data_IF_389933073020
#
_entry.id   IF_389933073020
#
_cell.length_a   1.000
_cell.length_b   1.000
_cell.length_c   1.000
_cell.angle_alpha   90.00
_cell.angle_beta   90.00
_cell.angle_gamma   90.00
#
_symmetry.space_group_name_H-M   'P 1'
#
loop_
_entity.id
_entity.type
_entity.pdbx_description
1 polymer ?
#
# COMPACT_ATOMS: atom_id res chain seq x y z
N UNK A 1 -15.62 4.45 25.73
CA UNK A 1 -16.71 4.29 25.36
C UNK A 1 -15.94 2.60 25.62
N UNK A 2 -16.72 1.72 25.70
CA UNK A 2 -16.55 0.09 25.56
C UNK A 2 -16.58 -0.66 23.85
N UNK A 3 -15.33 -0.67 23.59
CA UNK A 3 -15.42 -1.29 21.96
C UNK A 3 -15.89 -2.85 22.75
N UNK A 4 -16.71 -3.10 21.89
CA UNK A 4 -17.16 -4.85 22.28
C UNK A 4 -16.15 -5.16 20.95
N UNK A 5 -15.27 -6.09 20.91
CA UNK A 5 -14.41 -7.03 20.27
C UNK A 5 -15.14 -8.33 20.46
N UNK A 6 -15.89 -9.09 19.35
CA UNK A 6 -15.89 -10.23 18.97
C UNK A 6 -15.01 -11.49 19.23
N UNK A 7 -14.40 -11.45 20.33
CA UNK A 7 -13.15 -12.83 20.26
C UNK A 7 -13.70 -14.33 19.98
N UNK A 8 -13.55 -15.20 19.05
CA UNK A 8 -13.85 -16.40 18.86
C UNK A 8 -12.44 -16.98 19.51
N UNK A 9 -12.84 -18.12 20.41
CA UNK A 9 -12.24 -18.97 21.04
C UNK A 9 -11.15 -19.84 19.99
N UNK A 10 -10.10 -18.63 19.55
CA UNK A 10 -9.04 -19.27 18.68
C UNK A 10 -8.19 -20.15 19.88
N UNK A 11 -7.56 -21.38 19.30
CA UNK A 11 -6.64 -21.77 20.32
C UNK A 11 -5.06 -21.10 19.55
N UNK A 12 -4.10 -20.28 20.31
CA UNK A 12 -3.30 -19.75 20.13
C UNK A 12 -2.29 -20.39 18.94
N UNK A 13 -1.89 -19.73 17.91
CA UNK A 13 -0.98 -20.59 16.93
C UNK A 13 0.24 -19.70 16.62
N UNK A 14 1.10 -19.90 17.87
CA UNK A 14 2.46 -19.15 17.49
C UNK A 14 3.02 -19.09 16.04
N UNK A 15 3.41 -17.67 15.73
CA UNK A 15 4.25 -17.72 14.80
C UNK A 15 5.20 -18.52 14.75
N UNK A 16 5.72 -19.56 13.42
CA UNK A 16 6.69 -20.44 13.24
C UNK A 16 8.53 -19.68 12.60
N UNK A 17 9.41 -19.72 13.30
CA UNK A 17 10.82 -19.00 12.59
C UNK A 17 10.80 -17.47 12.69
N UNK A 18 11.45 -16.98 11.84
CA UNK A 18 11.67 -15.67 11.47
C UNK A 18 10.98 -14.91 10.82
N UNK A 19 10.86 -13.96 10.76
CA UNK A 19 10.20 -12.56 9.92
C UNK A 19 10.66 -12.23 8.67
N UNK A 20 12.09 -12.76 8.79
CA UNK A 20 12.85 -12.34 8.34
C UNK A 20 13.29 -13.14 6.34
N UNK A 21 11.56 -13.71 5.62
CA UNK A 21 12.06 -14.05 4.83
C UNK A 21 12.14 -12.92 3.93
N UNK A 22 11.88 -11.49 3.49
CA UNK A 22 11.86 -10.87 2.66
C UNK A 22 13.07 -10.08 2.54
N UNK A 23 13.92 -10.27 2.42
CA UNK A 23 15.33 -9.24 2.67
C UNK A 23 16.20 -9.86 1.55
N UNK A 24 15.28 -10.85 0.08
CA UNK A 24 16.35 -10.67 -0.83
C UNK A 24 16.00 -9.45 -2.05
N UNK A 25 16.92 -9.53 -3.49
CA UNK A 25 16.32 -8.61 -4.36
C UNK A 25 15.03 -8.93 -4.45
N UNK A 26 14.34 -10.38 -4.49
CA UNK A 26 12.35 -10.18 -5.13
C UNK A 26 12.23 -9.25 -4.64
N UNK A 27 10.92 -8.62 -4.77
CA UNK A 27 9.50 -7.88 -4.22
C UNK A 27 8.33 -9.11 -4.24
N UNK A 28 8.33 -9.46 -2.75
CA UNK A 28 7.53 -10.26 -3.09
C UNK A 28 5.90 -9.47 -1.86
N UNK A 29 6.07 -8.84 -1.99
CA UNK A 29 4.83 -7.87 -1.16
C UNK A 29 4.28 -6.33 -1.10
N UNK A 30 3.35 -5.41 -0.90
CA UNK A 30 3.48 -4.15 -1.04
C UNK A 30 4.33 -3.83 0.25
N UNK A 31 5.19 -2.80 -0.34
CA UNK A 31 6.31 -2.48 0.51
C UNK A 31 7.17 -2.97 0.78
N UNK A 32 7.50 -4.15 -0.11
CA UNK A 32 8.38 -5.31 -0.31
C UNK A 32 8.65 -6.06 1.21
N UNK A 33 8.53 -5.54 2.00
CA UNK A 33 8.70 -6.12 3.72
C UNK A 33 7.54 -5.93 4.92
N UNK A 34 7.99 -6.68 5.48
CA UNK A 34 6.64 -6.76 7.03
C UNK A 34 6.41 -5.62 7.58
N UNK A 35 7.71 -4.56 7.61
CA UNK A 35 7.26 -3.52 8.32
C UNK A 35 7.20 -2.29 7.48
N UNK A 36 7.20 -2.87 6.13
CA UNK A 36 5.94 -1.51 4.93
C UNK A 36 6.83 -0.37 4.69
N UNK A 37 7.95 -0.46 5.17
CA UNK A 37 9.14 0.68 5.00
C UNK A 37 9.73 0.83 3.68
N UNK A 38 9.24 -0.32 2.10
CA UNK A 38 9.83 0.51 1.42
C UNK A 38 11.78 0.05 0.85
N UNK A 39 12.17 -0.37 1.77
CA UNK A 39 13.62 -0.61 1.36
C UNK A 39 13.89 -1.59 0.43
N UNK A 40 13.68 -1.56 -0.65
CA UNK A 40 13.59 -2.02 -2.19
C UNK A 40 15.44 -1.56 -2.57
N UNK A 41 16.50 -0.66 -1.97
CA UNK A 41 17.76 -1.00 -2.17
C UNK A 41 17.93 -0.04 -3.76
N UNK A 42 17.28 0.80 -4.34
CA UNK A 42 17.27 1.47 -5.24
C UNK A 42 18.48 2.31 -5.12
N UNK A 43 19.40 2.01 -6.47
CA UNK A 43 20.48 2.94 -6.63
C UNK A 43 20.79 4.02 -7.59
N UNK A 44 21.22 5.15 -7.55
CA UNK A 44 21.40 5.70 -9.00
C UNK A 44 23.15 7.08 -8.61
N UNK A 45 23.30 6.99 -9.72
CA UNK A 45 24.82 7.09 -9.67
C UNK A 45 24.78 9.36 -9.80
N UNK A 46 25.67 9.59 -8.76
CA UNK A 46 25.60 11.21 -9.01
C UNK A 46 24.28 11.62 -8.10
N UNK A 47 23.97 13.17 -8.65
CA UNK A 47 22.79 13.33 -8.82
C UNK A 47 21.91 13.33 -9.66
N UNK A 48 20.70 12.41 -9.66
CA UNK A 48 20.29 12.43 -10.81
C UNK A 48 19.39 13.82 -11.18
N UNK A 49 18.88 13.71 -12.35
CA UNK A 49 18.41 14.76 -13.31
C UNK A 49 17.27 14.65 -13.92
N UNK A 50 17.42 13.00 -14.55
CA UNK A 50 16.87 12.73 -15.57
C UNK A 50 15.80 11.37 -15.04
N UNK A 51 14.27 11.20 -15.34
CA UNK A 51 13.44 10.40 -15.41
C UNK A 51 13.52 9.81 -17.12
N UNK A 52 13.85 8.77 -17.74
CA UNK A 52 13.59 8.07 -18.85
C UNK A 52 12.33 6.64 -18.94
N UNK A 53 11.81 6.54 -20.23
CA UNK A 53 10.58 5.71 -20.65
C UNK A 53 11.53 4.73 -21.04
N UNK A 54 11.92 3.36 -20.35
CA UNK A 54 12.46 2.63 -20.94
C UNK A 54 11.57 1.72 -21.71
N UNK A 55 10.44 1.34 -21.00
CA UNK A 55 9.39 0.50 -21.82
C UNK A 55 7.75 1.20 -21.34
N UNK A 56 6.78 0.36 -22.12
CA UNK A 56 5.59 0.28 -21.61
C UNK A 56 4.84 -0.54 -21.74
N UNK A 57 4.02 -0.98 -21.24
CA UNK A 57 3.18 -2.50 -20.70
C UNK A 57 1.85 -1.81 -21.30
N UNK A 58 0.97 -2.06 -22.26
CA UNK A 58 -0.02 -1.93 -22.59
C UNK A 58 -1.06 -2.91 -21.73
N UNK A 59 -1.82 -3.17 -21.06
CA UNK A 59 -2.97 -4.24 -20.19
C UNK A 59 -3.96 -3.56 -21.14
N UNK A 60 -5.12 -5.27 -20.93
CA UNK A 60 -5.93 -4.70 -21.48
C UNK A 60 -6.95 -3.52 -20.70
N UNK A 61 -7.69 -3.03 -22.32
CA UNK A 61 -8.66 -2.02 -21.18
C UNK A 61 -9.98 -2.69 -20.94
N UNK A 62 -10.76 -3.27 -20.06
CA UNK A 62 -11.94 -3.35 -19.89
C UNK A 62 -13.02 -2.12 -20.25
N UNK A 63 -14.01 -2.13 -20.92
CA UNK A 63 -14.89 -1.28 -21.69
C UNK A 63 -16.17 -1.78 -20.70
N UNK A 64 -16.23 -2.70 -20.00
CA UNK A 64 -17.63 -2.70 -19.32
C UNK A 64 -18.10 -2.40 -18.11
N UNK A 65 -19.33 -1.23 -18.53
CA UNK A 65 -20.12 -0.80 -17.57
C UNK A 65 -20.86 -1.31 -16.44
N UNK A 66 -20.31 -1.48 -15.30
CA UNK A 66 -20.57 -2.61 -13.91
C UNK A 66 -21.38 -1.38 -13.23
N UNK A 67 -21.78 -1.31 -12.23
CA UNK A 67 -22.77 -0.96 -11.18
C UNK A 67 -21.90 0.24 -10.82
N UNK A 68 -20.54 -0.59 -10.48
CA UNK A 68 -19.38 0.37 -9.88
C UNK A 68 -18.83 1.29 -10.94
N UNK A 69 -19.16 1.38 -11.90
CA UNK A 69 -18.15 1.99 -13.46
C UNK A 69 -17.64 1.23 -14.17
N UNK A 70 -16.68 2.06 -14.97
CA UNK A 70 -15.93 1.05 -15.61
C UNK A 70 -14.29 1.39 -15.00
N UNK A 71 -13.97 0.47 -14.88
CA UNK A 71 -12.43 0.36 -14.22
C UNK A 71 -11.49 0.30 -15.47
N UNK A 72 -11.54 -0.37 -16.66
CA UNK A 72 -10.50 0.21 -17.46
C UNK A 72 -9.34 -0.90 -17.41
N UNK A 73 -8.20 -0.80 -17.29
CA UNK A 73 -6.84 -1.08 -16.94
C UNK A 73 -6.41 -0.66 -16.18
N UNK A 74 -4.68 -0.78 -16.55
CA UNK A 74 -3.67 -0.52 -15.59
C UNK A 74 -3.21 -0.47 -14.56
N UNK A 75 -3.31 0.11 -13.51
CA UNK A 75 -3.30 -0.06 -12.07
C UNK A 75 -3.48 1.09 -11.43
N UNK A 76 -4.49 0.89 -10.26
CA UNK A 76 -5.01 2.14 -9.56
C UNK A 76 -4.30 1.97 -7.73
N UNK A 77 -5.27 2.73 -7.15
CA UNK A 77 -4.66 2.85 -5.88
C UNK A 77 -5.10 1.51 -5.03
N UNK A 78 -4.24 0.61 -4.53
CA UNK A 78 -2.85 0.53 -3.67
C UNK A 78 -2.47 -0.30 -4.92
N UNK A 79 -2.61 -0.71 -5.46
CA UNK A 79 -1.41 -1.53 -6.90
C UNK A 79 -0.66 -0.75 -6.54
N UNK A 80 0.35 -2.12 -6.60
CA UNK A 80 2.27 -2.28 -7.18
C UNK A 80 2.65 -3.47 -7.54
N UNK A 81 3.81 -3.13 -8.40
CA UNK A 81 4.72 -4.67 -9.27
C UNK A 81 5.24 -4.84 -7.84
N UNK A 82 4.89 -6.40 -8.32
CA UNK A 82 6.07 -7.45 -7.83
C UNK A 82 7.11 -7.60 -8.16
N UNK A 83 8.63 -8.01 -8.03
CA UNK A 83 9.84 -8.41 -8.98
C UNK A 83 10.05 -9.87 -8.46
N UNK A 84 10.49 -10.95 -9.16
CA UNK A 84 11.01 -12.26 -9.51
C UNK A 84 12.44 -11.72 -10.31
N UNK A 85 13.52 -11.75 -9.03
CA UNK A 85 14.84 -11.61 -9.82
C UNK A 85 15.26 -12.50 -10.17
N UNK A 86 15.11 -13.88 -9.90
CA UNK A 86 15.90 -15.06 -11.13
C UNK A 86 15.01 -15.52 -11.90
N UNK A 87 13.50 -14.95 -11.96
CA UNK A 87 13.05 -15.10 -13.14
C UNK A 87 13.24 -13.82 -13.90
N UNK A 88 13.56 -13.08 -13.30
CA UNK A 88 13.50 -11.14 -14.08
C UNK A 88 12.21 -10.77 -14.48
N UNK A 89 11.42 -10.83 -13.13
CA UNK A 89 9.80 -10.93 -13.70
C UNK A 89 9.37 -10.03 -13.37
N UNK A 90 8.42 -9.25 -13.78
CA UNK A 90 7.44 -8.01 -12.62
C UNK A 90 5.68 -8.74 -12.98
N UNK A 91 5.50 -8.59 -11.90
CA UNK A 91 4.10 -9.53 -11.77
C UNK A 91 3.04 -8.20 -11.25
N UNK A 92 1.86 -7.83 -11.48
CA UNK A 92 1.31 -6.97 -11.44
C UNK A 92 -0.02 -7.35 -12.09
N UNK A 93 -0.99 -7.46 -11.19
CA UNK A 93 -2.42 -7.39 -10.78
C UNK A 93 -3.33 -5.96 -10.84
N UNK A 94 -4.08 -6.07 -12.24
CA UNK A 94 -4.90 -5.06 -12.58
C UNK A 94 -5.96 -4.47 -12.79
N UNK A 95 -6.69 -3.24 -12.63
CA UNK A 95 -7.69 -3.47 -12.70
C UNK A 95 -8.98 -3.80 -13.76
N UNK A 96 -8.34 -4.12 -15.08
CA UNK A 96 -8.87 -5.02 -15.69
C UNK A 96 -9.21 -6.67 -15.51
N UNK A 97 -9.16 -7.12 -14.48
CA UNK A 97 -9.44 -8.07 -13.77
C UNK A 97 -8.40 -9.10 -14.18
N UNK A 98 -6.99 -9.21 -14.53
CA UNK A 98 -5.86 -9.84 -14.76
C UNK A 98 -4.87 -9.45 -14.31
N UNK A 99 -4.13 -10.52 -13.74
CA UNK A 99 -2.98 -10.28 -13.72
C UNK A 99 -1.81 -10.50 -14.67
N UNK A 100 -0.77 -9.79 -14.97
CA UNK A 100 0.39 -9.71 -15.95
C UNK A 100 1.39 -10.47 -15.37
N UNK A 101 2.55 -10.98 -16.13
CA UNK A 101 3.56 -11.47 -16.00
C UNK A 101 4.32 -10.75 -17.46
N UNK A 102 5.29 -10.30 -16.44
CA UNK A 102 6.24 -9.24 -17.73
C UNK A 102 7.59 -9.47 -17.68
N UNK A 103 8.55 -9.27 -18.38
CA UNK A 103 9.99 -9.41 -18.46
C UNK A 103 10.19 -8.02 -18.06
N UNK A 104 11.16 -7.84 -17.07
CA UNK A 104 12.04 -6.89 -16.81
C UNK A 104 12.32 -5.94 -17.43
N UNK A 105 13.13 -6.79 -18.11
CA UNK A 105 14.17 -6.58 -19.44
C UNK A 105 13.49 -5.89 -20.71
N UNK A 106 12.62 -6.49 -21.52
CA UNK A 106 12.14 -6.13 -22.65
C UNK A 106 10.54 -5.91 -22.49
N UNK A 107 9.97 -5.27 -21.51
CA UNK A 107 8.99 -4.75 -21.18
C UNK A 107 7.37 -5.95 -21.67
N UNK A 108 7.80 -6.91 -22.20
CA UNK A 108 7.29 -8.34 -22.86
C UNK A 108 6.24 -9.29 -21.92
N UNK A 109 5.29 -9.43 -22.15
CA UNK A 109 4.61 -10.69 -21.75
C UNK A 109 5.49 -11.92 -21.94
N UNK A 110 6.05 -12.24 -20.10
CA UNK A 110 6.73 -13.45 -20.02
C UNK A 110 5.88 -15.06 -20.08
N UNK A 111 4.43 -14.77 -19.92
CA UNK A 111 3.79 -15.75 -19.72
C UNK A 111 2.28 -14.96 -20.19
N UNK A 112 1.02 -15.95 -20.68
CA UNK A 112 -0.19 -15.46 -20.65
C UNK A 112 -0.86 -14.98 -19.42
N UNK A 113 -1.63 -13.83 -18.99
CA UNK A 113 -1.98 -13.40 -18.28
C UNK A 113 -3.12 -14.11 -17.37
N UNK A 114 -3.10 -14.07 -16.59
CA UNK A 114 -4.42 -15.09 -15.51
C UNK A 114 -5.80 -13.96 -15.09
N UNK A 115 -7.13 -14.33 -15.42
CA UNK A 115 -8.57 -13.88 -15.27
C UNK A 115 -8.95 -13.90 -13.75
N UNK A 116 -9.41 -13.17 -13.11
CA UNK A 116 -9.81 -13.51 -11.80
C UNK A 116 -10.85 -13.17 -11.99
N UNK A 117 -11.79 -12.26 -12.93
CA UNK A 117 -13.24 -12.03 -13.42
C UNK A 117 -13.85 -10.98 -12.59
N UNK A 118 -13.02 -10.27 -11.97
CA UNK A 118 -13.20 -9.10 -10.65
C UNK A 118 -11.92 -8.12 -10.64
N UNK A 119 -12.35 -6.66 -10.37
CA UNK A 119 -11.11 -5.50 -10.33
C UNK A 119 -10.29 -5.85 -9.51
N UNK A 120 -9.05 -5.63 -9.66
CA UNK A 120 -8.18 -5.98 -8.53
C UNK A 120 -7.15 -4.37 -8.27
N UNK A 121 -7.43 -4.19 -6.85
CA UNK A 121 -7.48 -2.45 -6.52
C UNK A 121 -5.80 -2.65 -5.87
N UNK A 122 -5.89 -3.48 -5.11
CA UNK A 122 -4.45 -4.19 -4.08
C UNK A 122 -3.01 -4.61 -4.60
N UNK A 123 -2.39 -4.12 -4.03
CA UNK A 123 -1.12 -5.08 -4.56
C UNK A 123 -1.51 -6.62 -3.85
N UNK A 124 -1.33 -7.61 -4.93
CA UNK A 124 -1.02 -9.08 -5.00
C UNK A 124 0.35 -9.24 -3.71
N UNK A 125 0.41 -10.77 -2.97
CA UNK A 125 1.99 -11.05 -2.56
C UNK A 125 1.99 -12.59 -2.90
N UNK A 126 3.40 -12.55 -3.24
CA UNK A 126 4.05 -13.72 -3.23
C UNK A 126 4.64 -14.72 -2.12
N UNK A 127 4.48 -16.19 -2.01
CA UNK A 127 4.93 -16.80 -0.76
C UNK A 127 6.30 -17.00 -1.21
N UNK A 128 6.69 -17.10 0.37
CA UNK A 128 8.69 -17.54 0.12
C UNK A 128 8.91 -18.44 -0.45
N UNK A 129 8.26 -19.11 -0.90
CA UNK A 129 8.80 -19.79 -1.89
C UNK A 129 8.59 -19.97 -2.91
N UNK A 130 8.07 -19.26 -3.41
CA UNK A 130 7.78 -18.25 -5.08
C UNK A 130 6.86 -19.60 -5.94
N UNK A 131 5.78 -19.91 -4.75
CA UNK A 131 4.84 -20.82 -5.42
C UNK A 131 3.31 -20.34 -5.51
N UNK A 132 2.54 -19.77 -5.11
CA UNK A 132 1.62 -18.81 -5.01
C UNK A 132 1.34 -17.78 -4.72
N UNK A 133 0.75 -17.24 -5.63
CA UNK A 133 0.26 -15.60 -6.00
C UNK A 133 -0.61 -15.38 -5.11
N UNK A 134 -1.05 -14.51 -4.32
CA UNK A 134 -1.85 -13.73 -3.65
C UNK A 134 -2.61 -12.96 -3.91
N UNK A 135 -4.28 -13.04 -3.87
CA UNK A 135 -4.74 -11.55 -4.96
C UNK A 135 -6.48 -11.57 -4.04
N UNK A 136 -6.86 -10.00 -3.58
CA UNK A 136 -8.04 -10.13 -3.23
C UNK A 136 -8.25 -9.22 -4.21
N UNK A 137 -9.97 -9.90 -4.29
CA UNK A 137 -10.62 -8.69 -5.17
C UNK A 137 -11.28 -7.69 -4.92
N UNK A 138 -10.86 -6.51 -5.34
CA UNK A 138 -11.28 -5.02 -4.67
C UNK A 138 -12.58 -4.74 -5.00
N UNK A 139 -13.31 -5.00 -6.13
CA UNK A 139 -14.74 -4.58 -6.66
C UNK A 139 -15.59 -5.39 -7.05
N UNK A 140 -16.37 -6.43 -6.13
CA UNK A 140 -17.50 -7.06 -6.71
C UNK A 140 -18.33 -6.78 -8.00
N UNK A 141 -17.72 -6.87 -9.16
CA UNK A 141 -18.17 -6.33 -10.52
C UNK A 141 -19.28 -7.84 -11.20
N UNK A 142 -18.89 -9.03 -10.45
CA UNK A 142 -19.50 -10.30 -10.51
C UNK A 142 -19.29 -10.99 -9.62
N UNK A 143 -20.27 -11.51 -9.12
CA UNK A 143 -20.32 -12.59 -7.98
C UNK A 143 -19.87 -14.61 -8.84
N UNK A 144 -19.07 -14.95 -7.39
CA UNK A 144 -19.22 -14.69 -5.82
C UNK A 144 -17.89 -13.91 -6.03
N UNK A 145 -17.44 -12.90 -5.20
CA UNK A 145 -16.16 -12.04 -4.38
C UNK A 145 -15.60 -13.01 -3.48
N UNK A 146 -14.05 -12.58 -3.54
CA UNK A 146 -13.56 -13.53 -2.74
C UNK A 146 -11.78 -12.63 -2.81
N UNK A 147 -11.15 -14.03 -2.39
CA UNK A 147 -9.53 -13.97 -2.29
C UNK A 147 -9.23 -15.38 -3.10
N UNK A 148 -8.20 -14.71 -4.03
CA UNK A 148 -7.36 -15.77 -5.14
C UNK A 148 -6.36 -16.75 -4.59
N UNK A 149 -5.71 -17.72 -4.59
CA UNK A 149 -4.30 -17.81 -4.84
C UNK A 149 -4.31 -18.80 -6.22
N UNK A 150 -3.16 -18.07 -7.14
CA UNK A 150 -2.57 -18.25 -8.40
C UNK A 150 -1.62 -19.17 -8.25
N UNK A 151 -1.21 -20.51 -8.91
CA UNK A 151 -0.26 -21.37 -8.73
C UNK A 151 0.58 -20.88 -9.87
N UNK A 152 1.90 -20.48 -9.11
CA UNK A 152 2.88 -19.50 -10.14
C UNK A 152 3.55 -20.62 -11.29
N UNK A 153 3.50 -21.58 -11.15
CA UNK A 153 4.04 -23.02 -11.78
C UNK A 153 3.03 -23.19 -12.92
N UNK A 154 1.70 -23.09 -12.29
CA UNK A 154 0.78 -23.46 -13.60
C UNK A 154 0.16 -22.38 -14.53
N UNK A 155 0.49 -21.16 -13.60
CA UNK A 155 0.23 -19.63 -14.61
C UNK A 155 -1.88 -19.77 -14.09
N UNK A 156 -1.82 -20.18 -13.10
CA UNK A 156 -3.83 -20.56 -13.20
C UNK A 156 -4.58 -20.46 -11.57
N UNK A 157 -5.66 -19.87 -11.59
CA UNK A 157 -6.30 -20.09 -10.36
C UNK A 157 -6.40 -21.48 -9.86
N UNK A 158 -5.44 -21.73 -8.50
CA UNK A 158 -5.74 -23.06 -7.43
C UNK A 158 -6.58 -23.32 -6.49
N UNK A 159 -6.81 -21.81 -6.37
CA UNK A 159 -8.35 -21.87 -4.97
C UNK A 159 -8.40 -20.84 -4.87
N UNK A 160 -9.94 -20.88 -4.81
CA UNK A 160 -10.85 -19.42 -4.65
C UNK A 160 -11.45 -19.92 -3.21
N UNK A 161 -11.24 -18.74 -2.54
CA UNK A 161 -11.58 -18.31 -0.56
C UNK A 161 -12.74 -17.29 -0.74
N UNK A 162 -13.56 -18.33 -0.40
CA UNK A 162 -15.25 -16.95 -0.13
C UNK A 162 -15.21 -16.20 1.11
N UNK A 163 -16.16 -15.48 0.90
CA UNK A 163 -16.36 -14.65 2.13
C UNK A 163 -16.47 -15.34 3.21
N UNK A 164 -16.05 -14.62 4.54
CA UNK A 164 -16.37 -15.77 5.74
C UNK A 164 -18.09 -15.15 6.27
N UNK A 165 -18.66 -16.16 6.04
CA UNK A 165 -20.48 -16.01 6.63
C UNK A 165 -20.49 -15.51 7.91
N UNK A 166 -19.28 -15.62 8.70
CA UNK A 166 -19.36 -14.39 10.10
C UNK A 166 -18.80 -13.06 9.85
N UNK A 167 -18.68 -12.64 9.22
CA UNK A 167 -18.04 -11.28 8.80
C UNK A 167 -19.38 -9.98 8.46
N UNK A 168 -18.67 -8.97 9.70
CA UNK A 168 -20.24 -8.17 10.24
C UNK A 168 -20.23 -7.36 9.46
N UNK A 169 -19.31 -7.07 8.32
CA UNK A 169 -19.96 -5.88 7.31
C UNK A 169 -19.87 -6.98 5.93
N UNK A 170 -20.77 -6.51 5.09
CA UNK A 170 -21.16 -7.62 4.42
C UNK A 170 -20.65 -6.89 2.80
N UNK A 171 -19.21 -6.11 2.80
CA UNK A 171 -18.79 -5.36 1.65
C UNK A 171 -17.31 -6.80 1.53
N UNK A 172 -17.31 -7.36 0.95
CA UNK A 172 -16.28 -8.63 0.55
C UNK A 172 -15.15 -8.32 0.05
N UNK A 173 -14.78 -7.19 -0.96
CA UNK A 173 -13.57 -6.31 -1.13
C UNK A 173 -12.31 -6.53 -0.30
N UNK A 174 -11.26 -6.77 -1.15
CA UNK A 174 -9.86 -6.85 -0.26
C UNK A 174 -8.68 -6.09 -1.14
N UNK A 175 -8.40 -5.00 -0.62
CA UNK A 175 -7.72 -4.21 -1.09
C UNK A 175 -6.22 -4.15 -0.69
N UNK A 176 -6.27 -4.55 0.66
CA UNK A 176 -4.81 -4.73 1.31
C UNK A 176 -3.71 -6.16 0.56
N UNK A 177 -2.97 -5.67 0.72
CA UNK A 177 -2.11 -6.85 0.28
C UNK A 177 -1.72 -7.70 1.64
N UNK A 178 -1.88 -9.33 0.85
CA UNK A 178 -1.55 -9.77 2.17
C UNK A 178 -0.22 -10.11 2.19
N UNK A 179 0.15 -10.89 3.60
CA UNK A 179 1.75 -10.89 4.18
C UNK A 179 1.94 -12.13 4.72
N UNK A 180 2.95 -12.86 4.24
CA UNK A 180 3.06 -14.58 4.84
C UNK A 180 4.29 -14.37 5.83
N UNK A 181 3.95 -14.51 7.14
CA UNK A 181 5.02 -14.38 8.41
C UNK A 181 5.15 -15.40 9.27
N UNK A 182 6.45 -15.93 9.50
CA UNK A 182 6.29 -17.24 10.44
C UNK A 182 5.13 -18.31 10.13
N UNK A 183 5.33 -18.48 8.98
CA UNK A 183 4.26 -19.76 8.66
C UNK A 183 2.96 -19.29 8.34
N UNK A 184 2.29 -18.10 8.45
CA UNK A 184 1.08 -17.97 8.65
C UNK A 184 0.72 -17.07 7.25
N UNK A 185 -0.07 -16.81 6.60
CA UNK A 185 -0.33 -16.00 5.88
C UNK A 185 -1.89 -14.75 6.44
N UNK A 186 -1.27 -13.69 6.71
CA UNK A 186 -2.27 -12.53 7.05
C UNK A 186 -2.54 -11.74 6.42
N UNK A 187 -4.11 -11.66 5.97
CA UNK A 187 -4.97 -10.92 5.27
C UNK A 187 -6.32 -10.17 5.58
N UNK A 188 -5.65 -8.33 6.05
CA UNK A 188 -6.81 -8.18 6.13
C UNK A 188 -8.14 -8.11 5.13
N UNK A 189 -9.10 -7.49 5.50
CA UNK A 189 -10.29 -7.21 4.45
C UNK A 189 -11.27 -6.33 4.94
N UNK A 190 -12.09 -5.89 3.82
CA UNK A 190 -12.88 -5.10 3.97
C UNK A 190 -14.28 -5.59 4.44
N UNK A 191 -14.32 -6.22 4.70
CA UNK A 191 -15.70 -7.10 5.76
C UNK A 191 -15.42 -7.06 7.08
N UNK A 192 -14.13 -6.19 7.47
CA UNK A 192 -13.74 -5.73 8.86
C UNK A 192 -12.96 -7.11 9.74
N UNK A 193 -12.46 -7.72 8.51
CA UNK A 193 -11.86 -9.06 9.71
C UNK A 193 -10.37 -8.79 8.77
N UNK A 194 -9.47 -9.36 9.98
CA UNK A 194 -8.11 -9.72 9.55
C UNK A 194 -7.94 -11.27 9.79
N UNK A 195 -7.70 -11.96 8.64
CA UNK A 195 -7.53 -13.55 8.70
C UNK A 195 -6.40 -13.79 9.12
N UNK A 196 -5.94 -14.87 9.66
CA UNK A 196 -4.58 -15.91 10.00
C UNK A 196 -5.25 -17.04 9.16
N UNK A 197 -4.42 -17.54 8.37
CA UNK A 197 -4.29 -18.88 7.39
C UNK A 197 -3.22 -19.70 7.66
N UNK A 198 -3.34 -20.80 7.46
CA UNK A 198 -2.34 -21.81 7.30
C UNK A 198 -2.04 -22.12 5.66
N UNK A 199 -0.95 -22.62 5.17
CA UNK A 199 -0.92 -23.31 4.00
C UNK A 199 -0.51 -24.77 4.46
N UNK A 200 -1.51 -25.66 4.48
CA UNK A 200 -1.40 -26.56 4.19
C UNK A 200 -1.45 -27.44 2.76
N UNK A 201 -0.86 -28.34 1.83
CA UNK A 201 -0.78 -29.16 0.87
C UNK A 201 -1.28 -28.01 -0.08
N UNK A 202 -0.38 -27.29 0.31
CA UNK A 202 -0.64 -25.81 -1.27
C UNK A 202 -1.86 -24.78 -1.08
N UNK A 203 -2.79 -25.87 -0.37
CA UNK A 203 -3.93 -24.87 0.24
C UNK A 203 -4.19 -23.76 1.33
N UNK A 204 -4.50 -22.87 1.31
CA UNK A 204 -4.90 -21.85 2.74
C UNK A 204 -6.27 -22.44 3.38
N UNK A 205 -5.88 -22.55 4.56
CA UNK A 205 -7.02 -22.94 5.46
C UNK A 205 -7.28 -22.17 6.39
N UNK A 206 -8.29 -21.28 6.62
CA UNK A 206 -8.73 -20.63 7.56
C UNK A 206 -7.84 -21.21 8.99
N UNK A 207 -7.26 -20.32 9.95
CA UNK A 207 -7.06 -21.16 11.67
C UNK A 207 -7.33 -20.29 12.47
N UNK A 208 -7.69 -18.93 11.89
CA UNK A 208 -8.28 -17.83 13.22
C UNK A 208 -8.42 -16.58 12.26
N UNK A 209 -9.60 -16.01 12.51
CA UNK A 209 -9.84 -14.11 12.68
C UNK A 209 -10.03 -13.38 13.63
N UNK A 210 -9.94 -12.37 13.52
CA UNK A 210 -10.08 -11.00 14.48
C UNK A 210 -11.29 -10.18 13.60
N UNK A 211 -12.13 -10.28 14.31
CA UNK A 211 -13.37 -9.68 13.98
C UNK A 211 -14.19 -8.90 15.17
N UNK A 212 -14.36 -7.49 14.64
CA UNK A 212 -14.32 -6.52 15.97
C UNK A 212 -15.44 -5.30 15.24
N UNK A 213 -16.13 -4.15 16.27
CA UNK A 213 -16.63 -3.45 15.93
C UNK A 213 -16.21 -2.08 16.56
N UNK A 214 -16.39 -1.21 16.26
CA UNK A 214 -16.21 0.15 16.86
C UNK A 214 -17.50 1.13 16.77
N UNK A 215 -18.37 1.06 17.67
CA UNK A 215 -19.27 1.99 18.51
C UNK A 215 -20.58 1.16 18.03
N UNK A 216 -20.65 -0.43 17.97
CA UNK A 216 -21.41 -1.20 17.23
C UNK A 216 -21.67 -1.01 15.90
N UNK A 217 -20.54 -0.70 14.76
CA UNK A 217 -20.68 -0.75 13.35
C UNK A 217 -19.41 -1.11 12.87
N UNK A 218 -19.15 -2.60 12.03
CA UNK A 218 -18.14 -3.01 11.62
C UNK A 218 -16.94 -2.31 11.04
N UNK A 219 -16.13 -1.53 10.79
CA UNK A 219 -15.33 -1.10 10.13
C UNK A 219 -14.52 -2.06 8.89
N UNK A 220 -14.38 -1.46 8.06
CA UNK A 220 -13.21 -2.48 6.72
C UNK A 220 -11.80 -1.79 7.00
N UNK A 221 -11.24 -3.09 6.46
CA UNK A 221 -9.87 -2.84 6.21
C UNK A 221 -9.17 -3.12 4.82
N UNK A 222 -9.04 -1.60 4.54
CA UNK A 222 -8.38 -1.52 3.30
C UNK A 222 -6.66 -0.96 3.43
N UNK A 223 -6.24 -0.46 4.35
CA UNK A 223 -4.69 -0.94 4.25
C UNK A 223 -4.05 -2.57 4.85
N UNK A 224 -3.09 -2.21 4.13
CA UNK A 224 -1.96 -3.72 4.23
C UNK A 224 -1.58 -3.65 6.07
N UNK A 225 -1.44 -4.92 6.62
CA UNK A 225 -1.07 -5.26 7.66
C UNK A 225 0.61 -5.07 7.72
N UNK A 226 1.27 -3.74 8.84
CA UNK A 226 2.76 -4.14 9.05
C UNK A 226 2.64 -4.75 10.04
N UNK A 227 4.12 -5.49 10.17
CA UNK A 227 4.45 -6.59 11.50
C UNK A 227 5.54 -6.55 11.61
N UNK A 228 5.70 -6.58 13.07
CA UNK A 228 7.48 -6.70 13.33
C UNK A 228 6.90 -7.48 14.55
N UNK A 229 7.81 -8.69 14.41
CA UNK A 229 8.03 -9.69 15.64
C UNK A 229 6.31 -10.40 15.65
N UNK A 230 5.88 -10.96 16.60
CA UNK A 230 4.75 -11.06 16.79
C UNK A 230 3.54 -10.10 17.10
N UNK A 231 3.77 -8.75 16.67
CA UNK A 231 3.03 -7.77 16.74
C UNK A 231 2.54 -7.21 15.34
N UNK A 232 1.09 -7.03 14.58
CA UNK A 232 0.99 -6.11 13.38
C UNK A 232 -0.25 -5.19 13.75
N UNK A 233 -0.14 -3.94 12.77
CA UNK A 233 -0.83 -3.19 12.88
C UNK A 233 -1.27 -2.71 11.49
N UNK A 234 -2.42 -2.24 11.59
CA UNK A 234 -3.81 -1.65 10.18
C UNK A 234 -4.57 -0.25 11.24
N UNK A 235 -5.11 0.36 10.30
CA UNK A 235 -5.95 1.25 10.39
C UNK A 235 -7.05 0.72 9.67
N UNK A 236 -8.61 1.24 10.07
CA UNK A 236 -9.65 1.11 9.49
C UNK A 236 -10.37 1.83 8.98
N UNK A 237 -11.18 2.26 8.07
CA UNK A 237 -12.09 3.39 7.63
C UNK A 237 -13.02 3.52 8.83
N UNK A 238 -12.61 3.55 9.61
CA UNK A 238 -13.26 4.10 11.03
C UNK A 238 -12.38 5.23 11.93
N UNK A 239 -10.86 5.34 11.17
CA UNK A 239 -10.44 6.31 11.96
C UNK A 239 -9.15 5.45 12.82
N UNK A 240 -9.96 3.87 13.18
CA UNK A 240 -8.60 3.13 13.86
C UNK A 240 -7.53 2.76 13.70
N UNK A 241 -6.33 3.02 14.50
CA UNK A 241 -5.28 1.71 14.68
C UNK A 241 -5.13 0.86 15.29
N UNK A 242 -5.01 -0.20 14.96
CA UNK A 242 -4.89 -1.32 16.04
C UNK A 242 -3.78 -2.45 16.13
N UNK A 243 -3.59 -2.38 17.21
CA UNK A 243 -2.34 -3.25 17.19
C UNK A 243 -2.90 -4.76 17.55
N UNK A 244 -2.33 -5.89 17.15
CA UNK A 244 -2.82 -6.83 17.34
C UNK A 244 -1.70 -8.18 17.55
N UNK A 245 -1.43 -9.07 18.71
CA UNK A 245 -0.80 -10.36 19.01
C UNK A 245 -1.27 -11.50 17.85
N UNK A 246 -0.47 -11.10 17.07
CA UNK A 246 -0.34 -12.22 15.87
C UNK A 246 -0.23 -13.96 16.19
N UNK A 247 0.33 -14.25 17.23
CA UNK A 247 -0.12 -15.43 18.36
C UNK A 247 -1.15 -16.18 17.88
N UNK A 248 -1.99 -14.76 18.79
CA UNK A 248 -3.11 -14.99 19.65
C UNK A 248 -4.02 -14.50 19.09
N UNK A 249 -4.22 -13.70 18.17
CA UNK A 249 -5.28 -12.81 17.38
C UNK A 249 -6.00 -11.77 18.11
N UNK A 250 -5.27 -11.64 19.33
CA UNK A 250 -6.62 -10.22 20.29
C UNK A 250 -5.59 -9.14 20.09
N UNK A 251 -6.46 -8.17 20.07
CA UNK A 251 -5.81 -7.03 20.02
C UNK A 251 -5.06 -6.56 21.64
N UNK A 252 -4.30 -5.78 20.95
CA UNK A 252 -3.22 -4.90 22.38
C UNK A 252 -3.73 -4.23 22.98
N UNK A 253 -3.55 -2.92 21.99
CA UNK A 253 -3.80 -1.58 21.91
C UNK A 253 -4.75 -1.06 20.68
N UNK A 254 -5.64 0.32 20.90
CA UNK A 254 -5.96 0.72 19.77
C UNK A 254 -5.63 2.51 20.29
N UNK A 255 -6.01 3.22 18.91
CA UNK A 255 -6.09 4.48 19.14
C UNK A 255 -6.85 5.13 18.07
N UNK A 256 -7.22 6.02 18.10
CA UNK A 256 -8.43 6.64 17.59
C UNK A 256 -7.50 8.32 16.76
N UNK A 257 -7.73 8.17 15.64
CA UNK A 257 -6.82 8.73 14.11
C UNK A 257 -7.85 9.40 13.72
N UNK A 258 -8.98 9.86 14.70
CA UNK A 258 -10.22 10.47 13.62
C UNK A 258 -10.88 9.72 12.52
N UNK A 259 -10.31 9.99 11.18
CA UNK A 259 -10.83 9.86 10.20
C UNK A 259 -10.23 8.46 9.26
N UNK A 260 -10.60 8.34 8.34
CA UNK A 260 -10.21 7.47 7.89
C UNK A 260 -9.07 6.63 7.19
N UNK A 261 -8.39 5.69 7.21
CA UNK A 261 -7.07 5.09 7.19
C UNK A 261 -6.74 4.32 5.76
N UNK A 262 -6.80 4.63 4.80
CA UNK A 262 -6.45 4.00 3.84
C UNK A 262 -4.67 4.01 3.87
N UNK A 263 -3.75 4.91 4.21
CA UNK A 263 -2.61 4.54 3.80
C UNK A 263 -1.81 3.43 4.76
N UNK A 264 -1.57 2.72 4.42
CA UNK A 264 -0.22 1.52 5.02
C UNK A 264 0.52 2.39 5.78
N UNK A 265 0.43 1.83 6.95
CA UNK A 265 1.55 2.05 8.46
C UNK A 265 2.80 1.73 7.80
N UNK A 266 3.62 2.38 8.28
CA UNK A 266 5.33 2.20 8.19
C UNK A 266 5.58 1.45 9.55
N UNK A 267 6.61 0.78 9.71
CA UNK A 267 7.61 0.60 11.33
C UNK A 267 8.57 0.97 10.86
N UNK A 268 9.37 1.73 11.70
CA UNK A 268 10.56 2.17 12.19
C UNK A 268 10.86 1.37 13.53
N UNK A 269 12.15 0.41 13.55
CA UNK A 269 12.62 0.06 14.43
C UNK A 269 13.94 0.79 15.30
N UNK A 270 14.24 1.04 16.15
CA UNK A 270 14.83 2.04 16.87
C UNK A 270 15.01 1.37 18.49
N UNK A 271 16.29 1.13 18.80
CA UNK A 271 16.47 0.09 20.18
C UNK A 271 16.00 -0.76 19.92
N UNK A 272 15.60 -1.72 19.55
CA UNK A 272 14.39 -2.85 19.42
C UNK A 272 13.10 -2.18 19.69
N UNK A 273 13.00 -0.89 19.59
CA UNK A 273 11.35 -0.55 20.03
C UNK A 273 10.45 -0.23 18.66
N UNK A 274 9.35 -0.88 18.15
CA UNK A 274 9.07 -0.39 17.03
C UNK A 274 8.44 0.97 17.51
N UNK A 275 8.86 2.26 16.30
CA UNK A 275 7.12 2.95 16.28
C UNK A 275 6.97 3.02 15.28
N UNK A 276 5.48 3.16 15.09
CA UNK A 276 4.53 3.25 14.08
C UNK A 276 4.24 4.65 13.25
N UNK A 277 3.86 5.07 12.25
CA UNK A 277 3.53 6.29 11.19
C UNK A 277 2.20 6.02 10.62
N UNK A 278 1.48 6.78 11.03
CA UNK A 278 -0.04 6.68 10.06
C UNK A 278 -0.27 7.78 9.76
N UNK A 279 -1.17 7.84 8.67
CA UNK A 279 -1.45 9.49 8.56
C UNK A 279 -3.22 8.83 8.69
N UNK A 280 -4.14 9.87 8.20
CA UNK A 280 -5.76 9.55 7.96
C UNK A 280 -5.90 10.82 6.82
N UNK A 281 -7.37 9.98 6.42
CA UNK A 281 -7.97 10.94 5.27
C UNK A 281 -9.14 11.96 5.78
N UNK A 282 -9.35 12.79 4.79
CA UNK A 282 -10.55 13.62 5.24
C UNK A 282 -11.57 13.22 4.28
N UNK A 283 -12.46 11.90 4.73
CA UNK A 283 -13.02 11.93 3.89
C UNK A 283 -14.60 11.89 5.05
N UNK A 284 -14.81 11.63 6.42
CA UNK A 284 -16.11 11.82 7.38
C UNK A 284 -15.96 13.33 8.17
N UNK A 285 -15.09 13.93 8.14
CA UNK A 285 -15.13 15.35 8.54
C UNK A 285 -15.77 16.65 7.92
N UNK A 286 -16.42 16.33 6.49
CA UNK A 286 -16.63 17.23 5.61
C UNK A 286 -16.22 17.44 4.41
N UNK A 287 -16.46 18.75 3.58
CA UNK A 287 -15.70 19.37 2.78
C UNK A 287 -14.36 19.66 3.30
N UNK A 288 -14.72 20.05 4.35
CA UNK A 288 -12.66 20.61 4.97
C UNK A 288 -12.67 19.93 6.38
N UNK A 289 -11.12 19.48 6.51
CA UNK A 289 -10.53 19.10 7.91
C UNK A 289 -9.59 18.79 7.58
N UNK A 290 -9.07 17.87 8.50
CA UNK A 290 -7.55 17.72 9.55
C UNK A 290 -7.32 16.61 9.56
N UNK A 291 -5.92 15.98 8.34
CA UNK A 291 -5.42 15.42 8.25
C UNK A 291 -4.17 14.66 9.19
N UNK A 292 -4.60 13.82 10.43
CA UNK A 292 -3.78 14.02 10.98
C UNK A 292 -2.58 12.77 10.87
N UNK A 293 -1.15 12.81 11.46
CA UNK A 293 -0.04 12.46 10.87
C UNK A 293 0.23 11.96 12.01
N UNK A 294 0.33 10.43 12.69
CA UNK A 294 1.01 10.45 13.92
C UNK A 294 2.05 9.22 14.15
N UNK A 295 2.97 9.45 15.23
CA UNK A 295 4.00 8.26 15.42
C UNK A 295 3.44 7.75 16.84
N UNK A 296 3.63 7.06 17.15
CA UNK A 296 2.88 5.71 18.04
C UNK A 296 4.30 5.35 18.48
N UNK A 297 4.48 4.51 19.74
CA UNK A 297 5.15 3.66 20.24
C UNK A 297 4.45 2.86 19.63
N UNK A 298 4.72 1.43 19.15
CA UNK A 298 3.86 -0.14 18.38
C UNK A 298 3.72 -0.90 19.40
N UNK A 299 4.52 -0.84 20.59
CA UNK A 299 3.93 -1.64 21.96
C UNK A 299 3.29 -1.22 22.57
N UNK A 300 3.14 0.34 22.96
CA UNK A 300 2.04 0.66 24.05
C UNK A 300 1.33 1.01 23.18
N UNK A 301 0.90 1.87 22.10
CA UNK A 301 0.28 2.70 21.37
C UNK A 301 0.25 4.21 21.84
N UNK A 302 1.20 4.86 23.01
CA UNK A 302 1.41 5.83 23.10
C UNK A 302 1.99 6.79 22.11
N UNK A 303 1.28 8.41 22.01
CA UNK A 303 1.49 8.94 20.75
C UNK A 303 3.08 9.79 21.21
N UNK A 304 3.50 9.79 20.29
CA UNK A 304 5.55 10.38 20.51
C UNK A 304 4.67 12.05 20.25
N UNK A 305 4.25 11.80 18.89
CA UNK A 305 3.55 13.61 18.56
C UNK A 305 2.81 12.87 17.11
N UNK A 306 1.99 14.33 16.95
CA UNK A 306 1.03 14.32 16.26
C UNK A 306 0.87 15.71 15.51
N UNK A 307 1.09 15.72 13.77
CA UNK A 307 0.95 16.75 13.10
C UNK A 307 -0.44 16.63 12.33
N UNK A 308 -1.04 17.93 13.15
CA UNK A 308 -1.96 18.76 11.89
C UNK A 308 -1.91 19.12 10.35
N UNK A 309 -2.82 18.92 9.42
CA UNK A 309 -2.61 18.98 7.99
C UNK A 309 -4.01 19.60 7.53
N UNK A 310 -4.31 21.03 7.67
CA UNK A 310 -5.13 21.33 6.90
C UNK A 310 -5.67 20.49 5.39
N UNK A 311 -6.77 20.12 4.86
CA UNK A 311 -6.93 19.20 3.81
C UNK A 311 -8.46 19.21 3.07
N UNK A 312 -8.57 19.78 2.25
CA UNK A 312 -10.04 19.95 1.69
C UNK A 312 -10.60 18.31 1.05
N UNK A 313 -11.39 18.06 0.80
CA UNK A 313 -12.14 17.28 -0.26
C UNK A 313 -12.57 18.28 -1.70
N UNK A 314 -12.83 17.89 -2.80
CA UNK A 314 -13.03 18.49 -3.81
C UNK A 314 -13.96 17.29 -4.95
N UNK A 315 -15.01 18.18 -5.37
CA UNK A 315 -16.21 17.74 -6.15
C UNK A 315 -15.56 17.95 -7.76
N UNK A 316 -15.46 16.92 -8.20
CA UNK A 316 -15.54 16.65 -9.82
C UNK A 316 -16.68 15.84 -10.55
N UNK A 317 -17.07 16.85 -11.22
CA UNK A 317 -18.67 16.51 -11.54
C UNK A 317 -19.52 16.02 -10.08
N UNK A 318 -20.07 14.51 -10.44
CA UNK A 318 -20.27 14.19 -9.33
C UNK A 318 -19.82 13.50 -8.30
N UNK A 319 -18.26 13.04 -8.68
CA UNK A 319 -17.74 12.56 -7.77
C UNK A 319 -17.03 13.50 -6.64
N UNK A 320 -16.93 13.07 -5.62
CA UNK A 320 -16.10 13.51 -4.48
C UNK A 320 -15.04 12.88 -4.10
N UNK A 321 -13.46 13.74 -4.35
CA UNK A 321 -12.20 13.19 -3.94
C UNK A 321 -11.99 13.48 -2.36
N UNK A 322 -11.66 12.69 -1.84
CA UNK A 322 -11.09 13.00 -0.55
C UNK A 322 -9.58 13.51 -0.13
N UNK A 323 -9.64 14.71 0.59
CA UNK A 323 -8.47 14.85 1.12
C UNK A 323 -7.02 14.12 2.08
N UNK A 324 -6.42 14.42 2.54
CA UNK A 324 -5.25 13.62 3.65
C UNK A 324 -4.74 12.73 3.07
N UNK A 325 -4.38 11.57 3.76
CA UNK A 325 -3.21 10.70 3.38
C UNK A 325 -3.59 9.41 3.19
N UNK A 326 -3.73 8.93 1.78
CA UNK A 326 -3.90 7.72 0.99
C UNK A 326 -2.53 6.79 0.77
N UNK A 327 -1.08 7.65 0.74
CA UNK A 327 0.23 7.28 0.59
C UNK A 327 0.56 5.90 1.83
N UNK A 328 1.13 5.23 1.63
CA UNK A 328 2.51 4.74 2.86
C UNK A 328 3.65 5.55 2.60
N UNK A 329 4.45 6.22 3.86
CA UNK A 329 5.20 6.66 3.97
C UNK A 329 6.36 6.79 4.02
N UNK A 330 7.40 7.03 3.44
CA UNK A 330 8.83 6.71 3.32
C UNK A 330 9.82 7.36 4.35
N UNK A 331 10.51 6.33 5.00
CA UNK A 331 11.28 6.78 5.77
C UNK A 331 12.67 7.15 5.06
N UNK A 332 13.31 8.22 5.79
CA UNK A 332 14.52 9.25 5.60
C UNK A 332 15.82 8.04 5.46
N UNK A 333 16.92 8.06 4.96
CA UNK A 333 17.92 7.49 4.29
C UNK A 333 19.11 7.91 4.36
N UNK A 334 20.78 7.54 4.65
CA UNK A 334 21.32 8.26 4.56
C UNK A 334 21.73 9.82 4.83
N UNK A 335 21.49 10.78 3.69
CA UNK A 335 21.95 12.39 4.53
C UNK A 335 20.17 13.02 4.63
N UNK A 336 19.32 12.01 4.60
CA UNK A 336 18.16 12.16 5.08
C UNK A 336 17.17 11.69 6.13
N UNK A 337 18.06 10.60 6.75
CA UNK A 337 18.06 9.99 8.06
C UNK A 337 17.01 10.54 9.10
N UNK A 338 16.62 10.41 9.98
CA UNK A 338 15.38 11.17 10.70
C UNK A 338 14.56 12.28 10.03
N UNK A 339 14.17 12.07 8.62
CA UNK A 339 13.03 12.24 8.28
C UNK A 339 12.09 11.32 7.65
N UNK A 340 10.49 11.29 7.65
CA UNK A 340 9.87 10.20 6.75
C UNK A 340 8.85 11.61 5.85
N UNK A 341 8.72 11.32 4.73
CA UNK A 341 8.08 11.84 3.80
C UNK A 341 6.42 10.57 3.38
N UNK A 342 5.84 11.64 3.20
CA UNK A 342 3.92 11.59 2.56
C UNK A 342 3.64 12.68 1.90
N UNK A 343 2.54 12.03 0.65
CA UNK A 343 2.17 12.65 -0.10
C UNK A 343 0.97 12.95 0.71
N UNK A 344 0.52 14.43 0.51
CA UNK A 344 -0.49 15.16 1.33
C UNK A 344 -1.84 15.67 -0.08
N UNK A 345 -2.30 14.98 0.08
CA UNK A 345 -3.79 15.58 -0.48
C UNK A 345 -4.43 16.96 -0.03
N UNK A 346 -4.42 18.10 -0.55
CA UNK A 346 -4.24 19.34 0.32
C UNK A 346 -5.72 19.70 -0.62
N UNK A 347 -5.76 19.23 -1.64
CA UNK A 347 -6.90 20.08 -2.26
C UNK A 347 -7.80 21.30 -2.40
N UNK A 348 -6.48 22.25 -2.27
CA UNK A 348 -7.10 23.48 -2.28
C UNK A 348 -6.65 24.42 -0.89
N UNK A 349 -6.62 22.95 0.19
CA UNK A 349 -6.18 23.82 1.59
C UNK A 349 -5.37 25.03 1.53
N UNK A 350 -4.29 24.74 0.86
CA UNK A 350 -2.85 25.78 0.41
C UNK A 350 -3.62 26.59 -0.18
N UNK A 351 -4.54 26.80 -0.73
CA UNK A 351 -4.58 28.19 -1.53
C UNK A 351 -4.33 28.17 -3.09
N UNK A 352 -3.61 27.22 -3.37
CA UNK A 352 -3.30 26.54 -4.80
C UNK A 352 -3.79 26.19 -5.78
N UNK A 353 -5.76 26.19 -5.55
CA UNK A 353 -6.05 25.44 -6.78
C UNK A 353 -7.12 24.79 -6.24
N UNK A 354 -7.59 24.04 -6.67
CA UNK A 354 -8.89 22.74 -6.52
C UNK A 354 -8.11 21.21 -6.07
N UNK A 355 -7.35 20.89 -6.92
CA UNK A 355 -6.65 19.59 -7.04
C UNK A 355 -5.20 19.93 -6.63
N UNK A 356 -4.73 19.78 -5.26
CA UNK A 356 -3.41 19.96 -4.83
C UNK A 356 -2.59 18.61 -4.21
N UNK A 357 -1.38 18.78 -4.40
CA UNK A 357 -0.64 18.03 -3.47
C UNK A 357 0.80 18.59 -2.74
N UNK A 358 1.00 17.96 -1.69
CA UNK A 358 2.31 18.05 -1.15
C UNK A 358 2.79 17.03 -0.85
N UNK A 359 4.22 16.57 -1.37
CA UNK A 359 5.42 16.11 -0.75
C UNK A 359 5.74 16.80 0.56
N UNK A 360 5.23 16.10 1.62
CA UNK A 360 5.98 16.76 2.82
C UNK A 360 6.76 16.07 3.79
N UNK A 361 8.25 16.65 3.95
CA UNK A 361 8.92 15.96 4.85
C UNK A 361 8.33 16.62 6.69
N UNK A 362 8.80 15.35 7.37
CA UNK A 362 8.43 15.81 8.85
C UNK A 362 10.03 14.85 9.35
N UNK A 363 9.75 16.17 10.94
CA UNK A 363 11.20 15.03 11.64
C UNK A 363 10.58 13.99 11.99
N UNK A 364 11.39 12.94 12.72
CA UNK A 364 10.79 12.28 13.31
C UNK A 364 10.72 11.89 14.54
N UNK A 365 11.24 12.46 15.10
CA UNK A 365 11.85 13.18 16.56
C UNK A 365 10.46 13.31 16.91
N UNK A 366 10.42 15.33 16.34
CA UNK A 366 9.32 15.96 17.02
C UNK A 366 7.92 15.90 16.00
N UNK A 367 7.92 14.97 15.24
CA UNK A 367 6.74 15.82 13.70
C UNK A 367 6.73 16.98 13.06
N UNK A 368 7.52 17.96 12.95
CA UNK A 368 7.61 19.07 12.82
C UNK A 368 7.98 18.89 11.12
N UNK A 369 7.06 19.52 10.57
CA UNK A 369 7.33 19.87 8.59
C UNK A 369 8.78 20.48 8.78
N UNK A 370 9.84 20.17 8.10
CA UNK A 370 11.02 20.64 7.65
C UNK A 370 10.38 21.11 6.20
N UNK A 371 10.06 20.63 5.38
CA UNK A 371 9.87 21.69 3.85
C UNK A 371 8.20 21.31 3.65
N UNK A 372 8.22 21.17 2.46
CA UNK A 372 7.00 20.70 1.56
C UNK A 372 7.67 21.25 -0.12
N UNK A 373 7.11 20.11 -0.62
CA UNK A 373 7.75 20.50 -2.31
C UNK A 373 5.77 19.88 -2.37
N UNK A 374 5.31 21.30 -3.74
CA UNK A 374 4.39 20.81 -4.35
C UNK A 374 4.18 19.92 -5.53
N UNK A 375 3.17 18.98 -5.45
CA UNK A 375 2.88 18.29 -6.45
C UNK A 375 1.52 18.81 -7.40
N UNK A 376 1.55 19.02 -8.51
CA UNK A 376 0.87 19.74 -9.80
C UNK A 376 -0.85 19.09 -9.30
N UNK A 377 -1.13 17.81 -8.66
CA UNK A 377 -2.72 17.26 -8.92
C UNK A 377 -2.55 16.58 -7.27
N UNK A 378 -3.57 15.94 -6.58
CA UNK A 378 -3.59 15.45 -5.46
C UNK A 378 -3.01 13.93 -5.65
N UNK A 379 -2.30 13.05 -4.93
CA UNK A 379 -1.23 11.99 -5.28
C UNK A 379 -1.13 11.10 -3.64
N UNK A 380 -2.42 10.20 -4.36
CA UNK A 380 -2.39 8.62 -3.83
C UNK A 380 -1.00 7.26 -4.08
N UNK A 381 -0.13 7.46 -4.96
CA UNK A 381 1.23 6.74 -4.46
C UNK A 381 2.12 7.23 -3.74
N UNK A 382 2.48 6.07 -3.16
CA UNK A 382 3.58 6.14 -2.17
C UNK A 382 4.58 6.10 -2.65
N UNK A 383 5.75 7.11 -2.16
CA UNK A 383 7.01 7.60 -2.31
C UNK A 383 7.80 6.29 -2.18
N UNK A 384 9.33 6.28 -3.23
CA UNK A 384 9.97 5.47 -3.10
C UNK A 384 11.75 6.46 -2.95
N UNK A 385 12.34 5.74 -2.40
CA UNK A 385 13.72 6.28 -2.25
C UNK A 385 14.62 6.12 -3.35
N UNK A 386 15.79 6.56 -3.27
CA UNK A 386 17.06 5.85 -4.46
C UNK A 386 18.15 6.50 -3.60
N UNK A 387 19.15 5.95 -3.23
CA UNK A 387 20.48 6.56 -2.62
C UNK A 387 21.40 6.37 -3.94
N UNK A 388 22.26 7.75 -3.90
CA UNK A 388 23.10 7.37 -4.52
C UNK A 388 24.44 6.92 -3.90
N UNK A 389 25.98 7.05 -4.20
CA UNK A 389 27.59 6.68 -3.60
C UNK A 389 27.49 7.73 -3.06
N UNK A 390 27.27 8.79 -2.39
CA UNK A 390 27.80 9.50 -1.63
C UNK A 390 26.41 9.97 -0.15
N UNK A 391 25.74 9.19 -0.20
CA UNK A 391 24.72 8.42 0.72
C UNK A 391 23.69 10.27 0.60
N UNK A 392 23.21 10.52 -0.45
CA UNK A 392 22.39 11.15 -0.62
C UNK A 392 21.03 10.53 -0.99
N UNK A 393 20.08 10.93 -0.34
CA UNK A 393 18.88 10.28 -0.90
C UNK A 393 18.33 11.04 -2.19
N UNK A 394 17.45 10.75 -2.56
CA UNK A 394 16.29 11.10 -4.32
C UNK A 394 14.73 10.33 -3.67
N UNK A 395 14.04 10.86 -3.98
CA UNK A 395 12.63 10.53 -4.21
C UNK A 395 11.98 10.42 -5.17
N UNK A 396 11.66 9.22 -5.79
CA UNK A 396 10.61 9.43 -6.83
C UNK A 396 9.03 8.98 -6.47
N UNK A 397 7.77 9.97 -7.04
CA UNK A 397 6.59 9.91 -6.92
C UNK A 397 5.83 10.36 -8.07
N UNK A 398 4.82 10.05 -7.95
CA UNK A 398 3.84 10.51 -9.26
C UNK A 398 2.72 11.05 -8.61
N UNK A 399 1.79 11.90 -9.54
CA UNK A 399 0.50 12.31 -9.01
C UNK A 399 -0.69 11.80 -9.76
N UNK A 400 -1.77 12.45 -9.26
CA UNK A 400 -2.82 11.95 -10.30
C UNK A 400 -3.01 12.54 -11.94
N UNK A 401 -2.38 13.62 -11.90
CA UNK A 401 -2.21 14.24 -13.50
C UNK A 401 -0.93 13.69 -13.94
N UNK A 402 -0.92 12.78 -13.84
CA UNK A 402 -0.08 11.32 -14.55
C UNK A 402 1.32 11.84 -14.43
N UNK A 403 2.39 12.83 -13.79
CA UNK A 403 3.23 13.67 -13.39
C UNK A 403 4.08 12.78 -12.74
N UNK A 404 5.58 12.41 -12.93
CA UNK A 404 6.70 11.81 -12.50
C UNK A 404 7.24 13.19 -11.60
N UNK A 405 7.97 12.92 -10.83
CA UNK A 405 8.75 13.55 -10.09
C UNK A 405 9.76 13.07 -9.05
N UNK A 406 11.06 13.56 -9.46
CA UNK A 406 12.37 13.30 -8.81
C UNK A 406 12.85 14.43 -7.45
N UNK A 407 12.89 14.26 -6.63
CA UNK A 407 12.98 15.31 -5.22
C UNK A 407 14.52 14.60 -4.44
N UNK A 408 15.35 15.50 -4.07
CA UNK A 408 16.33 15.89 -3.33
C UNK A 408 15.40 15.51 -1.94
N UNK A 409 15.83 14.31 -1.24
CA UNK A 409 15.07 13.88 0.13
C UNK A 409 15.27 15.10 1.29
N UNK A 410 16.56 15.60 1.10
CA UNK A 410 16.98 16.11 2.28
C UNK A 410 16.28 17.47 2.46
N UNK A 411 16.07 18.53 1.51
CA UNK A 411 15.94 19.74 1.34
C UNK A 411 14.42 20.03 0.32
N UNK A 412 13.74 18.68 0.02
CA UNK A 412 12.54 19.02 -1.09
C UNK A 412 12.90 19.62 -2.65
N UNK A 413 14.37 19.96 -2.59
CA UNK A 413 14.66 20.22 -4.31
C UNK A 413 13.95 19.45 -5.28
N UNK A 414 13.38 20.50 -6.17
CA UNK A 414 12.63 19.81 -7.26
C UNK A 414 13.46 19.24 -8.16
N UNK A 415 14.16 18.32 -8.78
CA UNK A 415 15.34 18.26 -9.64
C UNK A 415 14.97 17.72 -10.92
N UNK A 416 13.49 16.92 -11.05
CA UNK A 416 13.02 16.58 -12.43
C UNK A 416 11.26 16.41 -12.24
N UNK A 417 10.35 17.16 -13.34
CA UNK A 417 8.83 16.32 -13.22
C UNK A 417 8.63 16.58 -14.72
N UNK A 418 7.63 15.25 -14.97
CA UNK A 418 7.66 15.67 -16.51
C UNK A 418 6.15 14.55 -16.63
N UNK A 419 5.05 15.16 -17.46
CA UNK A 419 4.04 14.22 -17.89
C UNK A 419 4.03 13.29 -18.55
N UNK A 420 3.50 11.88 -18.26
CA UNK A 420 4.09 10.96 -19.14
C UNK A 420 2.63 10.03 -18.89
N UNK A 421 1.60 10.21 -18.22
CA UNK A 421 0.20 9.26 -18.27
C UNK A 421 -0.36 10.04 -18.02
N UNK A 422 -2.02 9.81 -17.89
CA UNK A 422 -3.31 9.88 -17.53
C UNK A 422 -3.14 10.05 -15.81
N UNK A 423 -2.61 9.44 -15.23
CA UNK A 423 -2.93 9.59 -13.49
C UNK A 423 -1.74 8.61 -13.19
N UNK A 424 -0.65 8.53 -11.81
CA UNK A 424 -0.12 7.88 -11.12
C UNK A 424 -0.88 7.67 -9.20
N UNK A 425 -1.53 6.69 -9.26
CA UNK A 425 -2.54 7.04 -8.22
C UNK A 425 -1.82 5.17 -7.55
N UNK A 426 -1.16 4.61 -8.40
CA UNK A 426 -0.47 3.38 -8.00
C UNK A 426 0.60 3.87 -7.54
N UNK A 427 1.36 2.71 -6.40
CA UNK A 427 2.83 2.62 -6.13
C UNK A 427 3.73 2.17 -6.64
N UNK A 428 5.27 2.85 -7.01
CA UNK A 428 6.19 2.57 -7.36
C UNK A 428 7.15 1.40 -6.77
N UNK A 429 8.24 0.77 -7.33
CA UNK A 429 8.58 0.21 -6.81
C UNK A 429 10.21 0.50 -7.60
N UNK A 430 11.11 0.21 -6.79
CA UNK A 430 12.80 0.63 -7.07
C UNK A 430 13.54 -0.64 -7.54
N UNK A 431 14.37 -0.88 -8.42
CA UNK A 431 14.99 -2.14 -9.09
C UNK A 431 16.39 -1.22 -9.11
N UNK A 432 17.40 -1.88 -8.49
CA UNK A 432 18.57 -0.35 -9.10
C UNK A 432 18.18 1.04 -9.75
N UNK A 433 18.47 1.04 -10.54
CA UNK A 433 17.95 2.96 -10.64
C UNK A 433 16.83 3.27 -11.53
N UNK A 434 16.46 1.94 -11.73
CA UNK A 434 14.68 2.05 -12.24
C UNK A 434 14.03 2.15 -11.59
N UNK A 435 12.49 2.66 -11.67
CA UNK A 435 11.58 2.47 -11.38
C UNK A 435 10.33 1.70 -12.10
N UNK A 436 8.86 0.69 -11.54
CA UNK A 436 8.22 0.38 -12.16
C UNK A 436 6.83 0.36 -11.34
N UNK A 437 6.16 1.54 -12.03
CA UNK A 437 4.78 1.64 -11.99
C UNK A 437 3.56 1.73 -12.85
N UNK A 438 2.38 1.37 -12.52
CA UNK A 438 1.43 1.20 -13.48
C UNK A 438 0.51 2.67 -13.48
N UNK A 439 0.31 3.23 -14.66
CA UNK A 439 -0.85 3.86 -14.39
C UNK A 439 -2.47 3.65 -14.61
N UNK A 440 -3.28 4.63 -14.42
CA UNK A 440 -4.61 3.84 -14.78
C UNK A 440 -4.85 4.09 -15.93
N UNK A 441 -5.70 3.58 -16.59
CA UNK A 441 -6.03 3.19 -17.81
C UNK A 441 -5.31 2.33 -18.35
N UNK A 442 -4.49 2.21 -19.19
CA UNK A 442 -3.84 0.52 -19.18
C UNK A 442 -2.30 0.47 -19.73
N UNK A 443 -1.31 1.92 -18.97
CA UNK A 443 -0.10 1.36 -19.03
C UNK A 443 0.50 1.29 -17.58
N UNK A 444 1.44 0.26 -18.29
CA UNK A 444 2.33 -0.02 -16.84
C UNK A 444 3.93 0.42 -17.48
N UNK A 445 4.69 1.09 -16.65
CA UNK A 445 5.69 1.77 -17.41
C UNK A 445 7.08 1.58 -16.14
N UNK A 446 7.89 0.94 -17.04
CA UNK A 446 9.48 1.04 -16.44
C UNK A 446 9.86 2.31 -16.88
N UNK A 447 10.75 3.18 -15.93
CA UNK A 447 11.63 4.29 -15.93
C UNK A 447 13.35 3.90 -15.45
N UNK A 448 13.83 4.85 -16.13
CA UNK A 448 15.46 4.91 -15.79
C UNK A 448 15.73 6.36 -15.11
N UNK A 449 16.40 6.06 -13.94
CA UNK A 449 16.47 7.23 -13.38
C UNK A 449 18.47 7.08 -13.72
N UNK A 450 18.21 8.73 -14.07
CA UNK A 450 19.71 9.42 -14.51
C UNK A 450 20.00 10.33 -13.97
#
# INVERSE_FOLDING_TARGET
MRRSIDEENSTPSPLKGKVSDYESADILTFRKNPMRNADFGGMVKGTPDTVEIAWKFDTYYNREHTHFGVWGGGSGWTGQPLYLNKSNEIILSSLCSRTYFIDFTTGKASRPSVDVHNTIKGTSSIDPFFKNLYIGQGIPNHLPIGRLVIDLNKTRVSQFIDHDPRALRHWYASDASPIEVGGYLFWPGEDGCLYKYSRKQGHLKLVSALRYTINGAAPGIENSLCVYRNYGWFGDNHGSIICVNLNTMKPVWYYDNHDDIDGTIVCEVDNNTPYIYCGCEVDKQGMSGTCYFVKLNGLTGEKIWEQKIPCNRIKIGEKVLDGGMYCTPLLGKGDAKGLIFANICRNGADGKGKSSGQLVAFNTTDGKIVYTTRLNQFAWSSPIGYMNEKGEQFIFTGDSGGIVYLIRAKNGELLYKHHVASNFESSPIAIGNTAVVGSRQNGIYKFIIR
#
